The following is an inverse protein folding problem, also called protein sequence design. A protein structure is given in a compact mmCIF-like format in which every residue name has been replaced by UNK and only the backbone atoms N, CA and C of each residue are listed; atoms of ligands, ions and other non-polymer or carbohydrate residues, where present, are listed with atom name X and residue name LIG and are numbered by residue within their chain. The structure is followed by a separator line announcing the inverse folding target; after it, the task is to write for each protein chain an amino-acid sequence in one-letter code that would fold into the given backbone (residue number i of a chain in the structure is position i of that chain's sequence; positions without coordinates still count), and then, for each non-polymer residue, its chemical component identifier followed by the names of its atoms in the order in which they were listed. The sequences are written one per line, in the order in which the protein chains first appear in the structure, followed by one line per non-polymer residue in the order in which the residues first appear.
data_IF_288126026814
#
_entry.id   IF_288126026814
#
_cell.length_a   1.000
_cell.length_b   1.000
_cell.length_c   1.000
_cell.angle_alpha   90.00
_cell.angle_beta   90.00
_cell.angle_gamma   90.00
#
_symmetry.space_group_name_H-M   'P 1'
#
loop_
_entity.id
_entity.type
_entity.pdbx_description
1 polymer ?
#
# COMPACT_ATOMS: atom_id res chain seq x y z
N UNK A 1 7.98 -23.02 -28.54
CA UNK A 1 7.97 -21.83 -29.83
C UNK A 1 9.28 -20.58 -28.78
N UNK A 2 9.03 -19.95 -27.29
CA UNK A 2 9.71 -19.33 -27.17
C UNK A 2 11.21 -19.64 -26.59
N UNK A 3 10.88 -21.21 -26.02
CA UNK A 3 12.89 -21.80 -25.83
C UNK A 3 13.62 -21.93 -26.67
N UNK A 4 12.82 -22.47 -28.42
CA UNK A 4 13.98 -22.65 -29.06
C UNK A 4 13.71 -21.02 -29.81
N UNK A 5 13.20 -20.28 -29.78
CA UNK A 5 13.73 -18.71 -30.35
C UNK A 5 14.82 -18.18 -29.21
N UNK A 6 15.32 -18.45 -27.92
CA UNK A 6 16.21 -18.26 -27.37
C UNK A 6 17.13 -19.25 -27.21
N UNK A 7 17.21 -19.88 -28.09
CA UNK A 7 18.24 -20.98 -27.86
C UNK A 7 19.09 -20.76 -29.37
N UNK A 8 18.24 -20.58 -30.45
CA UNK A 8 18.59 -19.93 -31.75
C UNK A 8 19.39 -18.46 -31.63
N UNK A 9 18.78 -17.71 -30.88
CA UNK A 9 19.57 -15.95 -30.76
C UNK A 9 20.43 -16.63 -29.87
N UNK A 10 20.70 -17.37 -28.75
CA UNK A 10 21.65 -17.95 -27.98
C UNK A 10 23.08 -18.34 -28.82
N UNK A 11 22.53 -19.55 -29.99
CA UNK A 11 23.50 -20.11 -31.00
C UNK A 11 24.18 -18.86 -31.85
N UNK A 12 23.09 -17.63 -32.74
CA UNK A 12 23.66 -17.27 -33.70
C UNK A 12 24.60 -15.64 -32.91
N UNK A 13 23.95 -15.46 -31.26
CA UNK A 13 24.88 -14.54 -30.69
C UNK A 13 26.11 -15.12 -30.81
N UNK A 14 27.03 -16.30 -30.18
CA UNK A 14 27.48 -17.06 -30.01
C UNK A 14 28.34 -16.87 -31.47
N UNK A 15 28.25 -17.46 -32.35
CA UNK A 15 28.26 -17.57 -33.42
C UNK A 15 28.92 -16.29 -34.25
N UNK A 16 28.10 -15.40 -34.11
CA UNK A 16 29.05 -13.75 -34.25
C UNK A 16 29.90 -13.36 -33.80
N UNK A 17 29.84 -13.62 -32.52
CA UNK A 17 30.97 -13.29 -31.49
C UNK A 17 32.33 -14.12 -31.83
N UNK A 18 32.66 -14.69 -32.73
CA UNK A 18 33.40 -15.61 -32.56
C UNK A 18 34.44 -14.73 -33.77
N UNK A 19 35.78 -14.76 -33.67
CA UNK A 19 36.35 -14.82 -32.72
C UNK A 19 36.11 -13.85 -31.90
N UNK A 20 36.50 -13.73 -30.66
CA UNK A 20 36.20 -12.82 -29.19
C UNK A 20 37.50 -11.66 -29.78
N UNK A 21 36.91 -10.56 -30.50
CA UNK A 21 37.90 -9.26 -30.15
C UNK A 21 37.20 -8.16 -29.59
N UNK A 22 37.84 -7.12 -29.39
CA UNK A 22 37.73 -6.08 -28.37
C UNK A 22 36.74 -5.19 -29.66
N UNK A 23 36.64 -5.54 -30.46
CA UNK A 23 35.99 -4.65 -31.88
C UNK A 23 34.28 -5.11 -31.50
N UNK A 24 34.32 -6.51 -31.03
CA UNK A 24 32.85 -7.03 -30.81
C UNK A 24 32.34 -6.75 -29.94
N UNK A 25 33.36 -6.05 -28.64
CA UNK A 25 32.78 -6.21 -27.22
C UNK A 25 31.37 -5.62 -27.40
N UNK A 26 31.33 -4.61 -27.88
CA UNK A 26 29.83 -3.50 -27.65
C UNK A 26 28.51 -4.59 -28.39
N UNK A 27 28.70 -5.38 -29.51
CA UNK A 27 27.87 -6.17 -30.24
C UNK A 27 27.30 -7.56 -29.11
N UNK A 28 28.68 -8.07 -28.05
CA UNK A 28 28.47 -8.97 -27.06
C UNK A 28 27.91 -8.12 -25.83
N UNK A 29 27.85 -7.33 -25.66
CA UNK A 29 27.11 -6.81 -24.07
C UNK A 29 25.82 -5.70 -24.42
N UNK A 30 25.55 -5.81 -25.83
CA UNK A 30 23.97 -5.39 -26.01
C UNK A 30 23.22 -6.73 -26.49
N UNK A 31 23.68 -7.70 -27.28
CA UNK A 31 23.38 -8.53 -27.26
C UNK A 31 22.80 -9.68 -26.72
N UNK A 32 24.50 -10.07 -25.95
CA UNK A 32 24.40 -10.85 -24.71
C UNK A 32 23.44 -10.81 -23.60
N UNK A 33 23.45 -9.43 -23.14
CA UNK A 33 22.27 -8.61 -21.74
C UNK A 33 21.25 -8.78 -22.23
N UNK A 34 20.83 -8.43 -23.66
CA UNK A 34 19.71 -8.91 -24.13
C UNK A 34 19.06 -10.30 -24.24
N UNK A 35 19.58 -11.38 -24.24
CA UNK A 35 19.72 -12.74 -24.44
C UNK A 35 19.53 -13.15 -22.98
N UNK A 36 20.71 -12.79 -21.86
CA UNK A 36 20.18 -12.88 -20.51
C UNK A 36 18.78 -12.62 -20.11
N UNK A 37 18.65 -11.24 -20.13
CA UNK A 37 17.42 -10.47 -19.52
C UNK A 37 16.09 -10.93 -20.32
N UNK A 38 15.99 -11.55 -21.18
CA UNK A 38 14.88 -12.53 -22.01
C UNK A 38 15.20 -13.90 -21.65
N UNK A 39 15.87 -14.76 -21.35
CA UNK A 39 16.11 -16.02 -21.15
C UNK A 39 15.81 -15.99 -19.36
N UNK A 40 16.75 -15.52 -18.71
CA UNK A 40 16.07 -15.37 -17.05
C UNK A 40 14.77 -14.93 -17.00
N UNK A 41 14.18 -13.66 -17.67
CA UNK A 41 12.84 -13.36 -17.67
C UNK A 41 11.63 -14.84 -17.44
N UNK A 42 12.06 -15.08 -18.84
CA UNK A 42 11.02 -16.32 -19.03
C UNK A 42 11.42 -18.19 -17.95
N UNK A 43 12.70 -18.27 -17.37
CA UNK A 43 13.00 -18.89 -16.44
C UNK A 43 12.03 -18.04 -15.02
N UNK A 44 11.96 -17.24 -15.05
CA UNK A 44 11.57 -16.54 -13.66
C UNK A 44 10.04 -16.49 -13.40
N UNK A 45 9.12 -16.52 -14.75
CA UNK A 45 7.97 -16.76 -15.22
C UNK A 45 7.15 -18.14 -14.53
N UNK A 46 8.31 -18.92 -14.52
CA UNK A 46 8.39 -20.61 -13.83
C UNK A 46 8.81 -20.87 -12.68
N UNK A 47 9.24 -19.92 -12.06
CA UNK A 47 10.01 -20.05 -10.37
C UNK A 47 9.77 -19.05 -9.75
N UNK A 48 8.80 -18.17 -10.00
CA UNK A 48 8.59 -16.72 -9.28
C UNK A 48 8.04 -17.55 -8.42
N UNK A 49 7.76 -17.16 -6.99
CA UNK A 49 6.62 -17.74 -5.73
C UNK A 49 6.28 -16.50 -5.38
N UNK A 50 4.87 -16.42 -5.12
CA UNK A 50 4.18 -15.33 -5.07
C UNK A 50 2.81 -15.95 -4.13
N UNK A 51 3.19 -15.34 -2.39
CA UNK A 51 2.65 -16.13 -1.56
C UNK A 51 2.12 -15.17 -0.59
N UNK A 52 0.89 -15.15 -0.11
CA UNK A 52 0.60 -14.37 1.16
C UNK A 52 0.67 -15.13 2.47
N UNK A 53 0.62 -14.52 3.61
CA UNK A 53 1.60 -14.83 4.98
C UNK A 53 0.19 -13.86 5.58
N UNK A 54 -1.00 -14.43 5.76
CA UNK A 54 -2.43 -13.92 7.02
C UNK A 54 -1.23 -13.12 8.16
N UNK A 55 -1.09 -12.47 8.92
CA UNK A 55 -0.54 -12.32 9.92
C UNK A 55 -1.63 -11.52 11.45
N UNK A 56 -2.05 -12.01 11.96
CA UNK A 56 -2.36 -11.37 13.46
C UNK A 56 -1.44 -10.89 14.46
N UNK A 57 -2.18 -9.52 14.86
CA UNK A 57 -1.96 -8.60 16.17
C UNK A 57 -1.28 -9.64 17.27
N UNK A 58 -0.13 -9.63 17.76
CA UNK A 58 0.22 -10.54 19.12
C UNK A 58 0.59 -12.60 18.18
N UNK A 59 0.48 -12.51 17.27
CA UNK A 59 1.15 -13.85 16.52
C UNK A 59 2.13 -13.97 15.62
N UNK A 60 2.80 -15.19 15.72
CA UNK A 60 3.76 -15.31 14.64
C UNK A 60 3.06 -16.33 13.73
N UNK A 61 3.98 -16.42 12.55
CA UNK A 61 3.25 -17.33 11.41
C UNK A 61 4.41 -17.40 10.48
N UNK A 62 4.74 -18.48 10.23
CA UNK A 62 5.62 -19.27 8.73
C UNK A 62 4.58 -19.26 8.23
N UNK A 63 3.33 -19.84 7.92
CA UNK A 63 2.38 -20.26 7.04
C UNK A 63 1.97 -19.03 5.89
N UNK A 64 2.47 -19.63 4.82
CA UNK A 64 1.85 -18.69 3.75
C UNK A 64 1.12 -19.55 2.81
N UNK A 65 0.16 -19.03 1.99
CA UNK A 65 -1.02 -19.26 1.16
C UNK A 65 -0.37 -18.38 -0.51
N UNK A 66 -0.58 -19.76 -1.03
CA UNK A 66 -0.40 -19.60 -3.17
C UNK A 66 -1.77 -18.69 -2.88
N UNK A 67 -1.98 -18.03 -3.80
CA UNK A 67 -3.33 -17.38 -4.34
C UNK A 67 -3.96 -17.65 -5.29
N UNK A 68 -3.77 -18.50 -6.24
CA UNK A 68 -4.26 -19.51 -7.25
C UNK A 68 -4.58 -20.76 -6.88
N UNK A 69 -3.53 -21.56 -5.50
CA UNK A 69 -3.83 -23.20 -5.91
C UNK A 69 -4.25 -23.04 -3.95
N UNK A 70 -4.74 -22.30 -3.71
CA UNK A 70 -4.47 -21.88 -1.96
C UNK A 70 -3.87 -23.15 -1.11
N UNK A 71 -2.50 -23.50 -1.76
CA UNK A 71 -2.04 -24.55 -0.95
C UNK A 71 -1.06 -23.62 -0.35
N UNK A 72 -1.10 -24.30 1.13
CA UNK A 72 -0.23 -23.56 2.24
C UNK A 72 0.89 -24.27 2.06
N UNK A 73 2.18 -23.37 2.58
CA UNK A 73 3.56 -23.25 2.40
C UNK A 73 4.57 -22.74 3.49
N UNK A 74 5.29 -23.56 3.54
CA UNK A 74 5.93 -23.00 4.73
C UNK A 74 7.10 -21.87 4.35
N UNK A 75 7.12 -21.38 4.82
CA UNK A 75 8.49 -19.94 4.77
C UNK A 75 9.53 -20.63 5.47
N UNK A 76 10.95 -20.28 5.09
CA UNK A 76 12.11 -20.96 5.80
C UNK A 76 12.31 -19.91 7.71
N UNK A 77 11.37 -19.09 7.76
CA UNK A 77 11.58 -18.16 8.76
C UNK A 77 10.02 -17.78 9.45
N UNK A 78 9.91 -16.91 10.38
CA UNK A 78 8.94 -16.33 10.95
C UNK A 78 8.40 -15.13 11.24
N UNK A 79 7.44 -14.93 10.94
CA UNK A 79 7.01 -13.43 10.99
C UNK A 79 5.73 -13.29 12.32
N UNK A 80 6.38 -12.84 12.92
CA UNK A 80 5.67 -12.30 14.22
C UNK A 80 5.01 -10.36 14.35
N UNK A 81 3.72 -10.36 14.47
CA UNK A 81 2.92 -9.11 14.10
C UNK A 81 3.05 -8.40 15.26
N UNK A 82 3.64 -7.73 15.67
CA UNK A 82 3.61 -6.65 17.04
C UNK A 82 2.79 -6.04 16.83
N UNK A 83 2.65 -5.12 16.16
CA UNK A 83 1.38 -3.88 15.51
C UNK A 83 1.07 -3.54 14.23
N UNK A 84 0.22 -3.41 13.48
CA UNK A 84 -0.38 -3.20 12.24
C UNK A 84 -1.35 -1.85 12.45
N UNK A 85 -0.77 -0.94 11.71
CA UNK A 85 -1.47 0.67 11.68
C UNK A 85 -2.00 1.07 11.04
N UNK A 86 -2.78 1.86 10.96
CA UNK A 86 -3.55 2.42 9.64
C UNK A 86 -3.73 3.81 9.62
N UNK A 87 -3.07 4.18 9.22
CA UNK A 87 -3.32 5.89 9.24
C UNK A 87 -4.15 6.35 8.47
N UNK A 88 -5.15 6.90 8.28
CA UNK A 88 -6.48 7.39 7.39
C UNK A 88 -6.49 8.92 8.03
N UNK A 89 -7.17 9.36 6.29
CA UNK A 89 -7.15 11.03 6.29
C UNK A 89 -8.37 11.33 7.23
N UNK A 90 -8.49 12.75 7.43
CA UNK A 90 -9.72 13.57 8.88
C UNK A 90 -10.91 12.68 7.93
N UNK A 91 -11.93 12.40 8.81
CA UNK A 91 -13.35 12.36 8.10
C UNK A 91 -13.58 13.39 7.62
N UNK A 92 -14.80 13.12 6.83
CA UNK A 92 -15.54 14.65 6.30
C UNK A 92 -17.10 14.55 6.62
N UNK A 93 -17.90 16.02 6.69
CA UNK A 93 -18.71 15.59 6.60
C UNK A 93 -20.08 15.18 5.75
N UNK A 94 -21.36 14.31 5.89
CA UNK A 94 -22.07 14.54 4.93
C UNK A 94 -23.41 14.44 5.60
N UNK A 95 -24.71 14.46 4.62
CA UNK A 95 -25.80 14.44 4.91
C UNK A 95 -26.00 13.09 4.51
N UNK A 96 -27.16 12.33 5.62
CA UNK A 96 -27.22 11.15 5.30
C UNK A 96 -29.45 11.65 4.82
N UNK A 97 -29.96 10.97 3.83
CA UNK A 97 -31.20 10.89 3.99
C UNK A 97 -32.06 10.05 4.15
N UNK A 98 -32.37 9.72 4.78
CA UNK A 98 -33.56 8.54 5.44
C UNK A 98 -34.05 7.95 4.70
N UNK A 99 -34.77 9.10 4.21
CA UNK A 99 -35.81 8.45 3.08
C UNK A 99 -35.32 7.65 2.18
N UNK A 100 -33.86 8.21 1.32
CA UNK A 100 -33.82 7.62 0.23
C UNK A 100 -32.49 6.53 0.74
N UNK A 101 -31.97 6.65 2.02
CA UNK A 101 -31.24 5.48 2.67
C UNK A 101 -29.61 5.53 2.05
N UNK A 102 -28.92 7.07 1.63
CA UNK A 102 -28.24 7.10 1.27
C UNK A 102 -27.67 8.46 1.40
N UNK A 103 -26.08 8.72 1.42
CA UNK A 103 -25.68 9.73 1.86
C UNK A 103 -25.81 11.03 0.41
N UNK A 104 -26.02 12.03 0.80
CA UNK A 104 -26.02 13.16 -0.05
C UNK A 104 -24.29 13.77 0.11
N UNK A 105 -24.08 14.23 -1.14
CA UNK A 105 -22.75 14.60 -1.38
C UNK A 105 -22.95 16.06 -1.38
N UNK A 106 -22.02 16.88 -0.69
CA UNK A 106 -22.39 18.27 -0.95
C UNK A 106 -22.02 18.71 -2.17
N UNK A 107 -23.22 19.82 -3.32
CA UNK A 107 -22.67 20.11 -4.68
C UNK A 107 -21.24 20.61 -4.86
N UNK A 108 -20.48 20.80 -3.92
CA UNK A 108 -18.96 21.17 -3.84
C UNK A 108 -18.30 20.01 -3.97
N UNK A 109 -17.69 19.63 -4.83
CA UNK A 109 -16.94 18.62 -4.88
C UNK A 109 -15.43 18.39 -3.86
N UNK A 110 -15.51 19.27 -3.35
CA UNK A 110 -14.45 19.92 -2.06
C UNK A 110 -15.10 19.66 -0.56
N UNK A 111 -15.54 18.83 0.05
CA UNK A 111 -15.87 18.89 1.36
C UNK A 111 -14.44 18.51 2.23
N UNK A 112 -13.86 19.73 3.01
CA UNK A 112 -12.79 19.81 3.74
C UNK A 112 -13.16 19.11 4.26
N UNK A 113 -11.36 18.03 5.38
CA UNK A 113 -11.84 17.31 6.39
C UNK A 113 -12.37 18.23 7.68
N UNK A 114 -12.68 17.08 8.07
CA UNK A 114 -13.20 18.06 9.80
C UNK A 114 -11.42 18.28 10.40
N UNK A 115 -11.99 19.51 10.96
CA UNK A 115 -10.74 20.16 11.60
C UNK A 115 -11.36 21.30 12.59
N UNK A 116 -11.08 21.91 13.32
CA UNK A 116 -11.07 22.94 14.54
C UNK A 116 -11.67 23.90 13.58
N UNK A 117 -12.55 24.79 14.03
CA UNK A 117 -12.79 25.68 12.85
C UNK A 117 -13.16 26.07 11.56
N UNK A 118 -13.55 24.62 11.17
CA UNK A 118 -13.86 24.03 9.83
C UNK A 118 -15.38 24.16 9.64
N UNK A 119 -15.60 25.41 8.64
CA UNK A 119 -17.15 25.34 8.48
C UNK A 119 -17.43 24.89 7.24
N UNK A 120 -18.62 23.98 6.86
CA UNK A 120 -19.55 23.34 5.56
C UNK A 120 -21.06 23.99 5.78
N UNK A 121 -21.46 24.85 4.40
CA UNK A 121 -22.63 25.05 4.02
C UNK A 121 -23.52 24.59 3.05
N UNK A 122 -24.30 23.73 3.76
CA UNK A 122 -25.25 23.38 2.27
C UNK A 122 -27.00 24.28 2.25
N UNK A 123 -26.72 24.78 0.69
CA UNK A 123 -27.61 25.88 0.45
C UNK A 123 -29.15 25.39 0.41
N UNK A 124 -29.82 26.45 1.05
CA UNK A 124 -30.84 26.17 1.66
C UNK A 124 -31.48 25.58 3.35
N UNK A 125 -30.52 24.75 3.79
CA UNK A 125 -30.18 24.18 4.78
C UNK A 125 -30.17 24.87 5.92
N UNK A 126 -28.75 25.08 5.91
CA UNK A 126 -27.46 26.05 6.65
C UNK A 126 -26.13 25.41 6.66
N UNK A 127 -25.69 26.02 8.33
CA UNK A 127 -24.18 25.56 7.98
C UNK A 127 -23.61 24.85 9.11
N UNK A 128 -22.85 24.40 9.20
CA UNK A 128 -22.01 23.31 10.28
C UNK A 128 -20.53 24.16 10.29
N UNK A 129 -20.19 24.37 11.71
CA UNK A 129 -19.01 24.76 12.20
C UNK A 129 -18.05 24.08 13.61
N UNK A 130 -17.10 23.41 12.88
CA UNK A 130 -16.57 22.49 13.85
C UNK A 130 -15.44 23.46 15.65
N UNK A 131 -16.50 23.79 16.30
CA UNK A 131 -15.97 24.15 17.62
C UNK A 131 -14.30 23.35 18.02
N UNK A 132 -14.20 21.97 18.05
CA UNK A 132 -13.70 21.32 18.85
C UNK A 132 -13.51 19.77 17.64
N UNK A 133 -11.96 18.98 18.17
CA UNK A 133 -12.33 17.71 17.08
C UNK A 133 -11.31 17.32 17.79
N UNK A 134 -11.79 15.70 18.48
CA UNK A 134 -10.78 14.50 18.69
C UNK A 134 -10.85 13.46 18.07
N UNK A 135 -9.39 13.27 17.42
CA UNK A 135 -9.24 11.87 16.26
C UNK A 135 -9.88 11.02 16.64
N UNK A 136 -9.32 10.59 18.47
CA UNK A 136 -8.80 9.44 18.98
C UNK A 136 -10.07 9.65 20.04
N UNK A 137 -11.33 9.63 20.82
CA UNK A 137 -11.97 9.91 21.90
C UNK A 137 -12.97 8.49 22.51
N UNK A 138 -13.19 8.65 23.77
CA UNK A 138 -14.02 6.97 24.11
C UNK A 138 -14.93 8.21 24.90
N UNK A 139 -16.31 7.89 25.07
CA UNK A 139 -17.50 8.52 25.99
C UNK A 139 -17.01 8.32 27.39
N UNK A 140 -17.11 9.32 27.99
CA UNK A 140 -16.48 9.26 29.65
C UNK A 140 -17.71 9.63 30.13
N UNK A 141 -17.61 9.49 31.40
CA UNK A 141 -17.92 10.12 32.74
C UNK A 141 -19.31 11.57 32.04
N UNK A 142 -20.55 11.24 32.19
CA UNK A 142 -21.70 12.28 31.56
C UNK A 142 -21.43 11.80 29.93
N UNK A 143 -20.99 11.24 28.99
CA UNK A 143 -21.47 11.01 27.54
C UNK A 143 -20.70 12.32 26.94
N UNK A 144 -19.55 13.05 27.99
CA UNK A 144 -18.88 13.87 26.74
C UNK A 144 -17.48 13.31 26.38
N UNK A 145 -17.25 13.42 25.53
CA UNK A 145 -15.92 12.76 24.76
C UNK A 145 -14.97 12.70 25.40
N UNK A 146 -13.84 11.82 25.76
CA UNK A 146 -12.56 12.02 26.36
C UNK A 146 -11.56 11.16 25.55
N UNK A 147 -10.30 12.45 24.77
CA UNK A 147 -9.18 11.88 24.31
C UNK A 147 -8.36 10.40 24.73
N UNK A 148 -8.64 9.73 24.14
CA UNK A 148 -7.24 8.21 24.28
C UNK A 148 -6.60 8.42 23.17
N UNK A 149 -5.25 7.59 23.67
CA UNK A 149 -4.27 7.37 22.81
C UNK A 149 -4.32 6.02 22.06
N UNK A 150 -4.20 5.72 20.92
CA UNK A 150 -4.29 4.41 19.91
C UNK A 150 -5.32 4.20 19.80
N UNK A 151 -5.52 2.70 18.91
CA UNK A 151 -6.65 2.59 17.83
C UNK A 151 -8.17 2.11 18.45
N UNK A 152 -8.29 2.20 20.03
CA UNK A 152 -9.14 1.96 20.64
C UNK A 152 -10.73 3.38 20.35
N UNK A 153 -9.92 4.50 20.62
CA UNK A 153 -11.03 5.76 20.19
C UNK A 153 -11.76 5.64 19.01
N UNK A 154 -12.23 6.54 18.67
CA UNK A 154 -13.49 6.98 17.55
C UNK A 154 -13.26 8.25 17.61
N UNK A 155 -13.31 9.31 15.88
CA UNK A 155 -13.29 10.41 15.93
C UNK A 155 -14.61 10.73 16.54
N UNK A 156 -14.59 11.96 17.18
CA UNK A 156 -15.28 13.16 17.63
C UNK A 156 -15.63 14.65 17.10
N UNK A 157 -16.58 15.10 16.69
CA UNK A 157 -16.27 16.72 16.55
C UNK A 157 -17.01 17.33 17.49
N UNK A 158 -17.28 18.25 18.12
CA UNK A 158 -18.23 19.27 18.64
C UNK A 158 -18.73 20.23 17.60
N UNK A 159 -19.97 20.87 17.23
CA UNK A 159 -20.04 21.06 15.95
C UNK A 159 -21.35 22.28 16.74
N UNK A 160 -21.45 23.47 16.18
CA UNK A 160 -22.03 24.57 15.95
C UNK A 160 -23.08 24.54 14.85
N UNK A 161 -24.31 23.93 14.89
CA UNK A 161 -25.07 24.05 13.63
C UNK A 161 -26.21 25.58 13.81
N UNK A 162 -26.05 25.99 12.67
CA UNK A 162 -26.96 26.95 11.95
C UNK A 162 -28.10 26.87 11.26
N UNK A 163 -29.24 26.78 11.58
CA UNK A 163 -30.46 26.80 10.84
C UNK A 163 -31.39 27.92 10.37
N UNK A 164 -30.94 28.40 9.41
CA UNK A 164 -31.58 29.65 9.17
C UNK A 164 -31.95 30.61 10.13
N UNK A 165 -30.69 30.75 11.47
CA UNK A 165 -30.60 31.78 12.56
C UNK A 165 -31.31 30.73 13.85
N UNK A 166 -31.24 29.56 13.49
CA UNK A 166 -31.35 28.60 15.10
C UNK A 166 -30.18 28.00 15.16
N UNK A 167 -29.12 28.24 16.14
CA UNK A 167 -27.99 28.04 16.49
C UNK A 167 -28.06 26.80 17.66
N UNK A 168 -27.48 25.55 17.53
CA UNK A 168 -27.12 24.50 18.40
C UNK A 168 -25.83 24.12 18.27
N UNK A 169 -25.69 23.46 19.61
CA UNK A 169 -23.86 22.61 19.77
C UNK A 169 -24.63 21.64 19.84
N UNK A 170 -23.75 20.37 19.31
CA UNK A 170 -23.68 18.83 19.36
C UNK A 170 -22.36 18.75 19.34
N UNK A 171 -22.50 16.89 19.90
CA UNK A 171 -21.41 16.33 19.86
C UNK A 171 -21.94 15.44 18.62
N UNK A 172 -20.72 15.47 17.46
CA UNK A 172 -21.29 13.93 16.72
C UNK A 172 -19.82 13.05 16.52
N UNK A 173 -19.82 12.08 15.93
CA UNK A 173 -18.79 10.57 15.70
C UNK A 173 -19.03 9.74 14.98
N UNK A 174 -18.06 9.50 14.46
CA UNK A 174 -18.23 8.13 13.18
C UNK A 174 -18.73 6.89 13.62
N UNK A 175 -18.78 6.71 15.04
CA UNK A 175 -18.83 5.29 15.46
C UNK A 175 -17.43 4.34 15.35
N UNK A 176 -17.98 3.20 15.99
CA UNK A 176 -17.12 2.24 15.34
C UNK A 176 -17.36 0.78 16.07
N UNK A 177 -16.59 0.11 16.34
CA UNK A 177 -17.01 -1.43 16.21
C UNK A 177 -17.55 -1.49 17.39
N UNK A 178 -17.58 -0.87 18.70
CA UNK A 178 -18.23 -1.02 20.34
C UNK A 178 -19.11 0.23 20.50
N UNK A 179 -19.09 1.19 19.34
CA UNK A 179 -19.73 2.88 19.52
C UNK A 179 -20.75 2.72 18.36
N UNK A 180 -21.72 3.30 18.79
CA UNK A 180 -23.03 3.68 17.62
C UNK A 180 -21.98 5.28 17.30
N UNK A 181 -22.65 5.53 15.75
CA UNK A 181 -22.30 7.00 15.26
C UNK A 181 -22.98 7.96 16.04
N UNK A 182 -22.69 9.06 16.30
CA UNK A 182 -23.21 9.90 17.24
C UNK A 182 -23.75 10.96 15.69
N UNK A 183 -25.09 11.16 15.21
CA UNK A 183 -25.86 12.05 14.45
C UNK A 183 -26.38 13.28 14.62
N UNK A 184 -26.62 14.31 14.22
CA UNK A 184 -27.75 15.71 14.50
C UNK A 184 -28.54 15.36 13.21
N UNK A 185 -29.92 15.57 13.68
CA UNK A 185 -30.57 16.51 12.35
C UNK A 185 -30.41 17.65 12.07
N UNK A 186 -30.41 18.13 10.52
CA UNK A 186 -30.55 18.77 10.32
C UNK A 186 -31.56 19.17 9.07
N UNK A 187 -32.87 20.37 8.99
CA UNK A 187 -34.19 19.80 8.34
C UNK A 187 -34.52 18.02 8.40
N UNK A 188 -34.71 17.85 7.00
CA UNK A 188 -34.95 16.20 6.91
C UNK A 188 -33.99 15.50 6.36
N UNK A 189 -32.76 16.01 6.87
CA UNK A 189 -31.34 15.28 6.66
C UNK A 189 -30.65 15.16 8.19
N UNK A 190 -29.83 13.98 8.23
CA UNK A 190 -28.92 13.94 9.70
C UNK A 190 -27.84 13.84 9.12
N UNK A 191 -26.55 15.06 9.80
CA UNK A 191 -25.57 15.23 9.36
C UNK A 191 -24.55 14.20 9.79
N UNK A 192 -24.06 13.54 9.92
CA UNK A 192 -22.96 12.51 9.98
C UNK A 192 -21.41 12.68 9.85
N UNK A 193 -20.52 11.69 10.44
CA UNK A 193 -18.91 12.15 10.22
C UNK A 193 -18.61 10.60 9.03
N UNK A 194 -18.71 10.76 7.98
CA UNK A 194 -18.10 9.60 7.42
C UNK A 194 -16.89 9.72 7.40
N UNK A 195 -16.22 8.19 7.44
CA UNK A 195 -14.66 7.79 8.25
C UNK A 195 -13.76 8.15 6.88
N UNK A 196 -12.58 8.76 7.40
CA UNK A 196 -11.66 9.04 6.38
C UNK A 196 -11.06 7.95 5.64
N UNK A 197 -10.63 8.08 4.41
CA UNK A 197 -9.90 7.28 3.88
C UNK A 197 -8.81 6.42 3.74
N UNK A 198 -8.42 5.44 4.26
CA UNK A 198 -6.98 4.86 4.25
C UNK A 198 -6.14 5.76 3.22
N UNK A 199 -4.90 6.27 4.09
CA UNK A 199 -3.56 6.99 3.58
C UNK A 199 -2.60 6.42 3.25
N UNK A 200 -2.18 5.35 4.64
CA UNK A 200 -1.26 4.46 4.78
C UNK A 200 -1.16 3.52 5.87
N UNK A 201 -0.57 2.11 5.86
CA UNK A 201 -1.10 1.33 6.47
C UNK A 201 0.50 0.73 6.64
N UNK A 202 0.68 0.43 7.44
CA UNK A 202 2.06 -0.40 8.14
C UNK A 202 2.12 -1.63 9.39
N UNK A 203 3.01 -2.30 8.96
CA UNK A 203 2.98 -3.27 10.10
C UNK A 203 4.59 -3.40 10.64
N UNK A 204 4.61 -3.55 12.09
CA UNK A 204 5.52 -3.72 13.11
C UNK A 204 5.60 -4.98 12.86
N UNK A 205 6.99 -5.48 12.90
CA UNK A 205 7.20 -7.10 12.60
C UNK A 205 8.34 -7.61 13.19
N UNK A 206 8.51 -8.55 13.99
CA UNK A 206 9.71 -9.19 13.67
C UNK A 206 9.84 -10.61 13.77
N UNK A 207 11.07 -10.78 12.43
CA UNK A 207 11.74 -11.86 11.51
C UNK A 207 12.19 -12.57 12.65
N UNK A 208 11.88 -13.84 11.98
CA UNK A 208 12.72 -14.86 13.14
C UNK A 208 13.61 -15.91 12.05
N UNK A 209 14.88 -15.73 11.60
CA UNK A 209 15.21 -16.73 10.90
C UNK A 209 15.35 -18.50 11.45
N UNK A 210 16.20 -19.21 10.48
CA UNK A 210 16.06 -20.67 11.13
C UNK A 210 17.33 -20.62 11.86
N UNK A 211 18.32 -19.97 12.22
CA UNK A 211 19.77 -19.54 13.04
C UNK A 211 19.04 -18.63 14.58
N UNK A 212 17.78 -18.53 14.47
CA UNK A 212 17.56 -18.26 15.42
C UNK A 212 17.52 -16.13 15.47
N UNK A 213 17.99 -16.28 14.37
CA UNK A 213 18.39 -14.31 14.79
C UNK A 213 17.03 -13.69 14.62
N UNK A 214 17.02 -12.59 15.24
CA UNK A 214 15.91 -11.48 15.40
C UNK A 214 16.15 -10.53 14.80
N UNK A 215 15.07 -9.98 14.19
CA UNK A 215 14.68 -8.83 13.50
C UNK A 215 13.83 -7.81 13.69
N UNK A 216 13.61 -6.92 14.25
CA UNK A 216 12.92 -6.23 14.15
C UNK A 216 12.54 -4.76 12.94
N UNK A 217 11.01 -5.52 12.05
CA UNK A 217 11.55 -4.44 10.99
C UNK A 217 9.54 -3.85 10.91
N UNK A 218 9.62 -2.58 9.77
CA UNK A 218 8.66 -2.20 9.27
C UNK A 218 8.27 -2.77 8.19
N UNK A 219 6.92 -3.24 7.75
CA UNK A 219 6.28 -3.23 6.65
C UNK A 219 6.00 -2.20 6.30
N UNK A 220 5.99 -1.57 5.06
CA UNK A 220 5.31 -0.20 3.96
C UNK A 220 4.66 -0.82 2.77
N UNK A 221 3.67 0.00 2.71
CA UNK A 221 3.71 0.29 0.96
C UNK A 221 5.08 0.16 -0.06
N UNK A 222 4.95 -0.44 -1.40
CA UNK A 222 6.32 -0.11 -1.73
C UNK A 222 7.54 0.25 -1.14
N UNK A 223 7.51 -0.43 0.52
CA UNK A 223 9.23 -0.92 0.60
C UNK A 223 9.18 -2.48 1.03
N UNK A 224 9.91 -3.27 0.77
CA UNK A 224 10.07 -4.62 0.68
C UNK A 224 11.17 -4.30 1.74
N UNK A 225 10.77 -5.48 2.61
CA UNK A 225 11.87 -5.82 3.71
C UNK A 225 12.58 -6.94 2.98
N UNK A 226 14.26 -7.50 2.73
CA UNK A 226 14.60 -8.58 2.56
C UNK A 226 14.97 -9.83 3.58
N UNK A 227 14.38 -11.41 3.62
CA UNK A 227 14.39 -12.65 4.09
C UNK A 227 14.84 -13.81 3.78
N UNK A 228 16.23 -14.14 3.54
CA UNK A 228 16.20 -15.41 3.79
C UNK A 228 15.87 -15.50 1.91
N UNK A 229 16.44 -14.22 0.86
CA UNK A 229 15.77 -14.31 -0.33
C UNK A 229 14.61 -14.01 -0.82
N UNK A 230 13.92 -13.69 0.33
CA UNK A 230 12.22 -13.55 0.17
C UNK A 230 12.06 -11.78 0.29
N UNK A 231 11.50 -11.14 -0.64
CA UNK A 231 10.80 -9.58 -0.30
C UNK A 231 9.46 -9.70 0.32
N UNK A 232 9.76 -9.15 1.38
CA UNK A 232 8.12 -8.76 2.30
C UNK A 232 7.77 -7.40 1.79
N UNK A 233 6.26 -7.51 1.17
CA UNK A 233 5.59 -6.51 1.11
C UNK A 233 4.44 -6.18 1.68
N UNK A 234 4.06 -5.11 2.21
CA UNK A 234 2.72 -4.87 2.84
C UNK A 234 1.67 -4.93 1.76
N UNK A 235 0.82 -5.64 1.75
CA UNK A 235 0.00 -5.92 0.48
C UNK A 235 -1.66 -6.03 0.93
N UNK A 236 -2.02 -5.68 2.33
CA UNK A 236 -3.65 -5.62 2.48
C UNK A 236 -3.68 -5.83 4.44
N UNK A 237 -4.94 -5.60 3.97
CA UNK A 237 -5.62 -5.60 5.25
C UNK A 237 -6.86 -6.09 5.57
N UNK A 238 -7.98 -6.38 6.91
CA UNK A 238 -9.07 -6.81 6.81
C UNK A 238 -9.80 -4.85 6.49
N UNK A 239 -10.20 -5.31 5.21
CA UNK A 239 -10.96 -3.45 4.82
C UNK A 239 -12.29 -3.61 5.76
N UNK A 240 -13.07 -4.73 5.95
CA UNK A 240 -14.64 -4.87 6.54
C UNK A 240 -14.36 -4.39 8.49
N UNK A 241 -12.67 -4.16 9.03
CA UNK A 241 -12.79 -3.91 10.44
C UNK A 241 -12.13 -2.82 10.14
N UNK A 242 -11.80 -1.96 9.09
CA UNK A 242 -11.36 -0.55 8.65
C UNK A 242 -10.11 -0.48 9.83
N UNK A 243 -9.51 0.86 10.19
CA UNK A 243 -8.98 1.24 11.02
C UNK A 243 -8.41 0.41 12.26
N UNK A 244 -9.34 -0.62 13.01
CA UNK A 244 -9.40 -1.91 14.13
C UNK A 244 -9.10 -2.83 12.86
N UNK A 245 -8.51 -3.24 11.96
CA UNK A 245 -8.25 -4.32 11.54
C UNK A 245 -7.05 -4.58 12.45
N UNK A 246 -6.86 -5.89 12.93
CA UNK A 246 -5.89 -6.83 13.40
C UNK A 246 -5.11 -7.62 12.83
N UNK A 247 -5.79 -7.69 11.13
CA UNK A 247 -4.86 -8.49 10.24
C UNK A 247 -4.11 -7.64 9.35
N UNK A 248 -3.14 -7.94 9.39
CA UNK A 248 -2.29 -7.30 8.10
C UNK A 248 -1.85 -8.93 6.84
N UNK A 249 -2.63 -8.34 5.83
CA UNK A 249 -1.95 -9.29 4.60
C UNK A 249 -0.15 -8.86 4.50
N UNK A 250 0.67 -9.71 4.52
CA UNK A 250 1.94 -9.78 3.74
C UNK A 250 2.35 -10.59 2.83
N UNK A 251 2.45 -10.14 1.29
CA UNK A 251 3.26 -10.80 0.32
C UNK A 251 4.49 -10.88 0.25
N UNK A 252 4.58 -12.20 0.66
CA UNK A 252 6.31 -13.26 0.29
C UNK A 252 6.64 -12.87 -1.16
N UNK A 253 7.87 -12.89 -1.76
CA UNK A 253 7.99 -12.87 -3.39
C UNK A 253 9.60 -13.59 -3.04
N UNK A 254 9.14 -14.24 -4.12
CA UNK A 254 11.08 -14.54 -4.06
C UNK A 254 10.95 -15.02 -5.84
N UNK A 255 11.45 -14.56 -6.74
CA UNK A 255 12.39 -14.50 -8.00
C UNK A 255 13.79 -14.78 -7.87
N UNK A 256 14.41 -16.00 -8.25
CA UNK A 256 15.76 -16.44 -7.94
C UNK A 256 16.42 -15.83 -9.40
N UNK A 257 15.40 -15.48 -10.53
CA UNK A 257 16.19 -14.97 -11.58
C UNK A 257 16.24 -13.54 -11.62
N UNK A 258 16.01 -12.85 -10.86
CA UNK A 258 15.42 -11.23 -10.99
C UNK A 258 16.95 -10.46 -11.65
N UNK A 259 18.00 -10.56 -10.10
CA UNK A 259 19.48 -10.84 -10.27
C UNK A 259 19.93 -11.14 -11.81
N UNK A 260 19.71 -11.70 -12.21
CA UNK A 260 20.39 -12.50 -13.59
C UNK A 260 19.80 -11.46 -14.87
N UNK A 261 18.66 -10.95 -14.68
CA UNK A 261 17.49 -10.00 -15.35
C UNK A 261 18.62 -8.94 -14.99
N UNK A 262 18.68 -8.56 -13.89
CA UNK A 262 19.77 -6.90 -14.09
C UNK A 262 20.40 -7.20 -14.87
N UNK A 263 21.81 -8.28 -14.25
CA UNK A 263 22.64 -8.15 -15.11
C UNK A 263 22.85 -7.93 -16.82
N UNK A 264 21.73 -8.31 -17.18
CA UNK A 264 21.52 -8.51 -18.88
C UNK A 264 20.88 -6.97 -18.74
N UNK A 265 20.47 -6.46 -17.65
CA UNK A 265 20.25 -4.71 -18.17
C UNK A 265 21.54 -3.88 -18.65
N UNK A 266 22.24 -4.21 -17.39
CA UNK A 266 23.15 -3.52 -16.87
C UNK A 266 24.30 -3.58 -18.28
N UNK A 267 24.41 -4.89 -18.79
CA UNK A 267 25.20 -5.23 -20.14
C UNK A 267 24.17 -4.51 -20.89
N UNK A 268 23.13 -4.28 -20.98
CA UNK A 268 22.58 -3.92 -22.40
C UNK A 268 22.95 -2.06 -22.37
N UNK A 269 23.18 -1.68 -21.47
CA UNK A 269 23.04 -0.25 -20.82
C UNK A 269 24.48 0.35 -21.32
N UNK A 270 25.74 -0.74 -21.35
CA UNK A 270 27.06 -0.54 -21.27
C UNK A 270 27.00 -0.89 -22.58
N UNK A 271 26.93 -1.78 -23.31
CA UNK A 271 26.87 -2.17 -25.01
C UNK A 271 26.55 -0.64 -25.42
N UNK A 272 25.29 0.05 -25.22
CA UNK A 272 24.52 1.49 -25.84
C UNK A 272 25.55 2.43 -25.48
N UNK A 273 26.41 2.40 -24.29
CA UNK A 273 27.33 3.40 -23.72
C UNK A 273 28.26 3.72 -25.05
N UNK A 274 28.73 2.39 -25.30
CA UNK A 274 29.95 2.14 -25.94
C UNK A 274 29.84 2.00 -27.28
N UNK A 275 28.34 2.30 -27.79
CA UNK A 275 27.72 2.19 -28.97
C UNK A 275 27.98 3.83 -29.57
N UNK A 276 27.14 4.72 -28.47
CA UNK A 276 27.25 6.67 -28.79
C UNK A 276 28.79 7.01 -28.93
N UNK A 277 29.47 6.16 -28.04
CA UNK A 277 31.33 6.49 -27.79
C UNK A 277 32.27 6.39 -29.01
N UNK A 278 31.58 5.30 -29.64
CA UNK A 278 32.39 4.68 -30.93
C UNK A 278 32.25 5.91 -32.03
N UNK A 279 30.37 5.97 -31.85
CA UNK A 279 30.12 6.83 -32.94
C UNK A 279 30.38 8.78 -33.07
N UNK A 280 30.76 8.92 -31.38
CA UNK A 280 31.04 10.35 -31.43
C UNK A 280 32.50 10.30 -31.96
N UNK A 281 33.40 9.69 -31.40
CA UNK A 281 35.00 9.85 -31.40
C UNK A 281 35.02 9.81 -33.78
N UNK A 282 34.11 8.69 -34.30
CA UNK A 282 33.99 8.49 -35.33
C UNK A 282 33.59 10.13 -36.54
N UNK A 283 32.89 10.76 -35.64
CA UNK A 283 32.65 11.78 -36.33
C UNK A 283 33.20 12.80 -35.67
N UNK A 284 34.13 13.23 -34.78
CA UNK A 284 35.17 13.92 -34.87
C UNK A 284 36.23 13.96 -35.70
N UNK A 285 36.80 12.62 -35.82
CA UNK A 285 37.78 12.20 -36.87
C UNK A 285 37.57 12.12 -38.45
N UNK A 286 36.18 12.43 -38.91
CA UNK A 286 35.97 13.16 -40.15
C UNK A 286 35.90 14.56 -40.54
#
# INVERSE_FOLDING_TARGET
PGADFLFDLGLSLVWKSIPFRAANLQFMLFHGGFWIALSCGLLGTTQLERLVVPLYEGKASDVAYNRQTEEAIHLPFSIYLKDFHIEQYAPKFALYDPQNDRLVEPKSKLVPEIGKGVKVEWPGLGSVTVLDYLPSALPGAGGLPVAVDGKKGVAFARVRIDENGKVSEHWISSGGPQLKPLFVPMGSYFIVMADGAPKAFRSEVMLKGPGGEKRMETLEVNKPVDMQGWKLYQAGYDESAGRWSTLSLVEAVRDPWLPAVYVGFFMIMAGNVLFFWKGVKKMEAA
#
